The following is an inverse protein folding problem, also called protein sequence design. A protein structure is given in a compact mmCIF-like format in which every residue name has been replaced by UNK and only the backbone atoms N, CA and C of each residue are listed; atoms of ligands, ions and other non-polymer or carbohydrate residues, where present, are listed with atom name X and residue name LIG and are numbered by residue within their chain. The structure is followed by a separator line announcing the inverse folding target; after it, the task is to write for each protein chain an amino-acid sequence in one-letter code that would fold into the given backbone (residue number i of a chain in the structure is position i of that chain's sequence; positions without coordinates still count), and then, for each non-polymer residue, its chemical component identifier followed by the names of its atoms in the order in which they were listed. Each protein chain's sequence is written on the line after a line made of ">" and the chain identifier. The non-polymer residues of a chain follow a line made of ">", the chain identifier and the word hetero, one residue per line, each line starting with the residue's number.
data_IF_228075015463
#
_entry.id   IF_228075015463
#
_cell.length_a   1.000
_cell.length_b   1.000
_cell.length_c   1.000
_cell.angle_alpha   90.00
_cell.angle_beta   90.00
_cell.angle_gamma   90.00
#
_symmetry.space_group_name_H-M   'P 1'
#
loop_
_entity.id
_entity.type
_entity.pdbx_description
1 polymer ?
#
# COMPACT_ATOMS: atom_id res chain seq x y z
N UNK A 1 18.44 7.95 -17.72
CA UNK A 1 17.95 8.15 -16.89
C UNK A 1 16.80 8.16 -16.67
N UNK A 2 15.59 7.52 -16.78
CA UNK A 2 13.95 7.68 -16.50
C UNK A 2 14.22 8.24 -15.04
N UNK A 3 13.79 9.72 -14.66
CA UNK A 3 13.76 9.63 -13.26
C UNK A 3 12.34 8.87 -12.55
N UNK A 4 12.38 7.98 -12.24
CA UNK A 4 10.63 7.52 -11.32
C UNK A 4 10.21 8.53 -11.20
N UNK A 5 9.01 9.35 -11.20
CA UNK A 5 8.52 9.66 -10.92
C UNK A 5 8.24 9.11 -8.93
N UNK A 6 8.06 9.93 -7.78
CA UNK A 6 8.19 9.14 -6.57
C UNK A 6 6.63 8.58 -6.19
N UNK A 7 5.72 8.77 -7.05
CA UNK A 7 4.43 7.92 -6.92
C UNK A 7 4.85 6.73 -7.71
N UNK A 8 5.46 6.15 -8.69
CA UNK A 8 5.96 5.02 -8.90
C UNK A 8 6.72 4.23 -8.23
N UNK A 9 7.83 5.13 -7.90
CA UNK A 9 8.38 4.34 -6.78
C UNK A 9 7.72 3.78 -5.09
N UNK A 10 6.32 5.28 -5.01
CA UNK A 10 5.76 4.35 -4.02
C UNK A 10 5.12 3.26 -4.14
N UNK A 11 4.70 3.14 -5.62
CA UNK A 11 3.85 1.65 -6.10
C UNK A 11 5.12 0.65 -6.23
N UNK A 12 5.71 0.76 -6.84
CA UNK A 12 6.98 -0.12 -6.43
C UNK A 12 7.16 -0.70 -5.24
N UNK A 13 7.85 0.02 -4.35
CA UNK A 13 8.13 -0.39 -3.39
C UNK A 13 6.49 -0.86 -1.97
N UNK A 14 5.35 -0.46 -2.14
CA UNK A 14 4.24 -1.46 -2.08
C UNK A 14 4.15 -2.43 -2.56
N UNK A 15 4.49 -2.80 -3.46
CA UNK A 15 4.53 -4.36 -4.16
C UNK A 15 5.97 -5.29 -3.27
N UNK A 16 6.74 -4.48 -3.37
CA UNK A 16 8.01 -5.38 -2.68
C UNK A 16 8.60 -4.43 -1.59
N UNK A 17 7.71 -4.64 -0.17
CA UNK A 17 8.29 -4.02 0.94
C UNK A 17 9.24 -4.70 1.32
N UNK A 18 9.82 -6.27 1.23
CA UNK A 18 10.86 -6.83 1.59
C UNK A 18 12.24 -6.12 1.02
N UNK A 19 11.99 -4.86 -0.36
CA UNK A 19 13.27 -4.52 -0.46
C UNK A 19 13.66 -3.14 0.13
N UNK A 20 12.23 -2.33 0.87
CA UNK A 20 12.02 -1.39 1.34
C UNK A 20 11.61 -1.32 2.74
N UNK A 21 11.75 -2.05 3.34
CA UNK A 21 12.03 -2.24 4.99
C UNK A 21 10.64 -2.67 5.76
N UNK A 22 9.60 -3.10 5.19
CA UNK A 22 8.29 -3.18 5.69
C UNK A 22 7.11 -1.90 5.58
N UNK A 23 6.02 -2.79 6.08
CA UNK A 23 4.89 -1.75 5.84
C UNK A 23 4.96 -0.23 6.17
N UNK A 24 5.88 -0.03 7.65
CA UNK A 24 6.22 0.53 8.40
C UNK A 24 7.23 1.82 8.01
N UNK A 25 8.29 1.82 7.60
CA UNK A 25 8.85 2.31 6.63
C UNK A 25 8.20 3.28 4.99
N UNK A 26 7.68 1.94 5.01
CA UNK A 26 7.03 2.64 3.45
C UNK A 26 6.06 3.47 3.69
N UNK A 27 5.31 3.38 5.12
CA UNK A 27 4.00 4.37 5.21
C UNK A 27 4.70 5.89 5.85
N UNK A 28 5.62 5.70 6.17
CA UNK A 28 7.05 6.92 6.82
C UNK A 28 7.17 7.70 5.29
N UNK A 29 7.54 6.61 4.58
CA UNK A 29 8.03 7.37 2.91
C UNK A 29 6.91 8.35 2.30
N UNK A 30 5.61 7.23 2.36
CA UNK A 30 4.05 7.76 1.76
C UNK A 30 4.48 9.43 2.43
N UNK A 31 4.26 9.79 3.93
CA UNK A 31 3.78 10.44 4.09
C UNK A 31 5.29 11.64 4.17
N UNK A 32 6.17 11.78 4.00
CA UNK A 32 7.15 12.31 3.42
C UNK A 32 6.87 12.99 2.45
N UNK A 33 6.62 12.02 1.25
CA UNK A 33 6.27 12.31 -0.10
C UNK A 33 5.20 12.86 -0.04
N UNK A 34 3.92 13.14 0.53
CA UNK A 34 2.50 13.92 0.11
C UNK A 34 3.01 15.43 0.82
N UNK A 35 4.26 15.74 1.25
CA UNK A 35 4.48 17.13 1.55
C UNK A 35 5.25 17.82 0.28
N UNK A 36 5.68 16.80 -0.59
CA UNK A 36 6.30 16.82 -1.52
C UNK A 36 6.01 16.76 -2.44
N UNK A 37 4.32 17.52 -3.22
CA UNK A 37 4.19 17.71 -4.46
C UNK A 37 3.62 16.03 -4.95
N UNK A 38 3.32 15.74 -4.26
CA UNK A 38 3.21 14.36 -4.32
C UNK A 38 1.22 14.03 -5.19
N UNK A 39 1.36 13.18 -6.21
CA UNK A 39 0.21 13.13 -7.15
C UNK A 39 -1.02 12.11 -7.08
N UNK A 40 -1.85 11.96 -5.92
CA UNK A 40 -2.61 10.45 -5.99
C UNK A 40 -3.07 10.44 -6.83
N UNK A 41 -3.71 11.36 -7.56
CA UNK A 41 -3.86 10.76 -9.18
C UNK A 41 -3.18 9.87 -9.74
N UNK A 42 -1.40 10.36 -9.95
CA UNK A 42 -0.41 9.32 -10.68
C UNK A 42 -0.26 7.80 -9.93
N UNK A 43 -0.63 8.01 -8.81
CA UNK A 43 -0.63 6.88 -7.92
C UNK A 43 -1.53 5.81 -8.27
N UNK A 44 -3.07 6.34 -8.43
CA UNK A 44 -4.04 5.64 -9.25
C UNK A 44 -3.96 4.82 -10.73
N UNK A 45 -2.74 6.06 -11.47
CA UNK A 45 -2.42 5.60 -12.73
C UNK A 45 -1.58 4.02 -12.98
N UNK A 46 -1.07 4.28 -11.91
CA UNK A 46 0.44 3.53 -11.38
C UNK A 46 -0.39 2.20 -10.90
N UNK A 47 -1.61 1.65 -10.12
CA UNK A 47 -1.72 1.19 -9.40
C UNK A 47 -2.88 0.03 -10.45
N UNK A 48 -3.64 0.84 -11.62
CA UNK A 48 -4.22 0.33 -12.61
C UNK A 48 -3.45 -0.83 -13.66
N UNK A 49 -1.84 -1.04 -13.18
CA UNK A 49 -1.39 -1.66 -14.03
C UNK A 49 -1.35 -3.42 -13.71
N UNK A 50 -1.26 -4.16 -14.64
CA UNK A 50 -1.83 -5.81 -14.44
C UNK A 50 -0.89 -6.49 -13.38
N UNK A 51 0.18 -5.76 -12.85
CA UNK A 51 1.13 -6.69 -11.61
C UNK A 51 0.24 -6.30 -10.14
N UNK A 52 -0.03 -4.93 -9.94
CA UNK A 52 -0.07 -4.18 -8.67
C UNK A 52 -0.80 -4.49 -8.33
N UNK A 53 -1.62 -5.71 -8.18
CA UNK A 53 -2.47 -6.53 -7.10
C UNK A 53 -2.15 -6.56 -5.82
N UNK A 54 -1.11 -6.87 -5.42
CA UNK A 54 -0.58 -6.82 -3.83
C UNK A 54 -0.02 -5.51 -3.51
N UNK A 55 0.31 -4.92 -4.04
CA UNK A 55 0.18 -3.05 -4.14
C UNK A 55 -0.67 -2.55 -3.80
N UNK A 56 -1.90 -2.69 -4.41
CA UNK A 56 -3.07 -1.96 -4.90
C UNK A 56 -3.76 -2.48 -3.47
N UNK A 57 -3.83 -3.06 -3.24
CA UNK A 57 -4.38 -3.73 -1.92
C UNK A 57 -4.15 -3.20 -0.43
N UNK A 58 -2.54 -3.16 -0.39
CA UNK A 58 -1.69 -2.46 0.54
C UNK A 58 -2.17 -0.38 0.83
N UNK A 59 -2.13 -0.45 -0.16
CA UNK A 59 -2.19 1.12 -0.76
C UNK A 59 -3.99 1.31 -0.18
N UNK A 60 -4.63 0.97 -0.94
CA UNK A 60 -5.88 1.37 -0.56
C UNK A 60 -6.43 1.15 0.86
N UNK A 61 -6.13 0.18 1.70
CA UNK A 61 -6.66 -0.27 2.88
C UNK A 61 -5.52 1.06 4.19
N UNK A 62 -4.44 1.00 3.09
CA UNK A 62 -3.77 2.39 4.01
C UNK A 62 -4.80 3.90 4.34
N UNK A 63 -4.93 4.20 3.11
CA UNK A 63 -5.23 5.29 2.27
C UNK A 63 -6.72 5.56 1.43
N UNK A 64 -7.61 5.16 2.45
CA UNK A 64 -9.14 4.85 1.83
C UNK A 64 -9.48 6.31 1.64
N UNK A 65 -9.00 7.33 1.99
CA UNK A 65 -9.99 8.44 2.10
C UNK A 65 -9.50 9.43 1.05
N UNK A 66 -7.55 8.87 0.58
CA UNK A 66 -7.21 9.31 -0.42
C UNK A 66 -7.99 9.38 -1.87
N UNK A 67 -8.28 7.54 -1.89
CA UNK A 67 -9.21 6.84 -2.87
C UNK A 67 -10.65 6.78 -3.46
N UNK A 68 -11.24 7.99 -1.96
CA UNK A 68 -12.39 7.66 -2.35
C UNK A 68 -13.79 7.72 -3.80
N UNK A 69 -12.92 8.07 -4.98
CA UNK A 69 -13.27 7.94 -6.35
C UNK A 69 -13.52 6.38 -6.43
N UNK A 70 -14.09 6.42 -7.82
CA UNK A 70 -14.95 5.31 -8.56
C UNK A 70 -13.64 4.20 -8.64
N UNK A 71 -12.53 4.41 -8.95
CA UNK A 71 -11.19 3.74 -8.79
C UNK A 71 -10.83 2.95 -7.72
N UNK A 72 -11.31 3.67 -6.17
CA UNK A 72 -11.42 2.38 -5.32
C UNK A 72 -12.07 1.34 -5.64
N UNK A 73 -13.04 1.68 -6.10
CA UNK A 73 -14.56 0.57 -5.93
C UNK A 73 -14.09 -0.08 -7.47
N UNK A 74 -13.58 0.27 -8.10
CA UNK A 74 -12.55 -0.59 -9.37
C UNK A 74 -11.91 -1.85 -8.91
N UNK A 75 -10.66 -1.31 -8.01
CA UNK A 75 -9.64 -1.83 -7.10
C UNK A 75 -10.71 -3.09 -6.65
N UNK A 76 -11.31 -2.66 -5.30
CA UNK A 76 -11.88 -3.45 -5.05
C UNK A 76 -12.79 -4.86 -5.39
N UNK A 77 -13.37 -4.66 -6.58
CA UNK A 77 -14.12 -5.81 -7.60
C UNK A 77 -12.72 -6.55 -8.61
N UNK A 78 -11.73 -6.17 -8.48
CA UNK A 78 -10.73 -6.46 -9.11
C UNK A 78 -9.78 -7.92 -8.51
N UNK A 79 -10.61 -7.39 -6.95
CA UNK A 79 -9.21 -8.72 -6.00
C UNK A 79 -9.46 -9.93 -6.21
N UNK A 80 -9.32 -11.02 -6.99
CA UNK A 80 -9.75 -11.86 -7.58
C UNK A 80 -9.62 -13.29 -6.93
N UNK A 81 -8.51 -13.34 -5.75
CA UNK A 81 -8.43 -14.60 -5.27
C UNK A 81 -7.70 -14.83 -3.80
N UNK A 82 -6.23 -14.21 -4.46
CA UNK A 82 -5.09 -14.13 -3.56
C UNK A 82 -5.18 -12.78 -2.47
N UNK A 83 -4.51 -14.04 -1.25
CA UNK A 83 -4.61 -12.66 0.00
C UNK A 83 -2.97 -12.78 0.52
N UNK A 84 -2.73 -11.09 -0.10
CA UNK A 84 -1.52 -11.44 0.15
C UNK A 84 -1.22 -10.68 1.81
N UNK A 85 -0.25 -11.06 2.40
CA UNK A 85 0.46 -10.09 3.62
C UNK A 85 0.15 -8.62 4.07
N UNK A 86 -0.32 -7.99 4.36
CA UNK A 86 -0.05 -6.57 4.46
C UNK A 86 1.29 -5.81 4.74
N UNK A 87 2.04 -6.45 5.34
CA UNK A 87 3.99 -6.46 5.40
C UNK A 87 3.90 -8.08 5.45
N UNK A 88 4.87 -8.13 4.28
CA UNK A 88 5.49 -9.61 3.71
C UNK A 88 6.52 -9.98 4.70
N UNK A 89 7.45 -9.16 5.41
CA UNK A 89 8.18 -9.12 6.09
C UNK A 89 8.39 -9.53 7.74
N UNK A 90 6.93 -9.73 8.39
CA UNK A 90 6.64 -9.69 9.60
C UNK A 90 6.05 -11.33 9.34
N UNK A 91 5.67 -11.80 10.87
CA UNK A 91 5.14 -13.35 10.48
C UNK A 91 3.28 -13.02 10.16
N UNK A 92 3.28 -14.19 9.46
CA UNK A 92 2.48 -14.59 8.51
C UNK A 92 0.95 -14.23 9.51
N UNK A 93 1.11 -14.43 11.20
CA UNK A 93 -0.10 -14.36 12.01
C UNK A 93 -0.74 -13.18 11.80
N UNK A 94 -2.04 -12.99 12.06
CA UNK A 94 -2.96 -11.59 11.46
C UNK A 94 -3.87 -12.20 11.31
N UNK A 95 -5.35 -10.95 11.28
CA UNK A 95 -6.52 -11.18 10.97
C UNK A 95 -6.62 -11.29 9.38
N UNK A 96 -8.15 -11.56 8.63
CA UNK A 96 -8.33 -11.23 7.46
C UNK A 96 -9.66 -10.19 7.41
N UNK A 97 -9.18 -9.45 6.76
CA UNK A 97 -9.70 -8.48 6.06
C UNK A 97 -10.69 -8.71 4.68
N UNK A 98 -11.84 -9.12 4.71
CA UNK A 98 -12.57 -9.26 3.70
C UNK A 98 -12.85 -8.05 2.65
N UNK A 99 -12.89 -7.19 3.72
CA UNK A 99 -13.29 -6.07 2.29
C UNK A 99 -11.79 -6.04 1.43
N UNK A 100 -10.90 -6.07 1.22
CA UNK A 100 -9.25 -5.67 1.01
C UNK A 100 -8.85 -7.04 0.68
N UNK A 101 -9.18 -7.94 0.67
CA UNK A 101 -8.40 -9.07 0.65
C UNK A 101 -6.88 -9.80 1.07
N UNK A 102 -7.05 -8.82 2.46
CA UNK A 102 -6.17 -8.69 2.80
C UNK A 102 -5.53 -9.51 4.42
N UNK A 103 -4.37 -9.86 4.28
CA UNK A 103 -4.07 -10.30 5.97
C UNK A 103 -3.13 -9.57 6.72
N UNK A 104 -3.88 -8.67 7.27
CA UNK A 104 -3.59 -7.63 8.49
C UNK A 104 -2.46 -8.28 9.63
N UNK A 105 -1.01 -8.76 9.08
CA UNK A 105 -0.12 -8.97 9.94
C UNK A 105 0.52 -8.22 10.92
N UNK A 106 0.42 -7.16 11.07
CA UNK A 106 0.92 -5.98 12.21
C UNK A 106 0.15 -5.30 13.34
N UNK A 107 0.94 -5.27 13.89
CA UNK A 107 -0.16 -4.69 15.45
C UNK A 107 0.61 -3.21 15.20
N UNK A 108 -0.99 -2.09 14.39
CA UNK A 108 -0.79 -0.93 14.48
C UNK A 108 -0.46 -0.36 16.08
N UNK A 109 -1.18 -0.18 16.99
CA UNK A 109 -0.94 0.32 18.12
C UNK A 109 0.83 0.32 18.67
N UNK A 110 1.68 -1.24 18.46
CA UNK A 110 2.25 -1.06 18.89
C UNK A 110 3.52 -0.27 17.85
N UNK A 111 3.03 -0.08 16.53
CA UNK A 111 3.45 0.40 15.26
C UNK A 111 3.77 1.91 15.69
N UNK A 112 2.68 2.02 16.00
CA UNK A 112 2.70 3.92 16.46
C UNK A 112 3.25 4.23 17.89
N UNK A 113 3.56 3.30 18.52
CA UNK A 113 3.64 3.29 20.28
C UNK A 113 5.42 3.82 20.32
N UNK A 114 6.23 3.44 19.01
CA UNK A 114 7.87 3.38 19.24
C UNK A 114 8.48 4.59 19.02
N UNK A 115 6.92 5.97 18.40
CA UNK A 115 7.74 7.24 18.34
C UNK A 115 7.73 7.90 19.60
N UNK A 116 8.08 7.45 21.14
CA UNK A 116 8.07 8.10 22.33
C UNK A 116 9.75 8.01 22.74
#
# INVERSE_FOLDING_TARGET
>A
MNVTDVEKTTVDCTDHLELCGGIREHVQAIVVAEDRDYSWATVVECLQRPDNGAATKRIIYRRPARLRSPARETFLRSFMSECPLLDPIRSEQGSYDSEYHLRINVDWERLDSMES
#
